data_IF_332810255438
#
_entry.id   IF_332810255438
#
_cell.length_a   1.000
_cell.length_b   1.000
_cell.length_c   1.000
_cell.angle_alpha   90.00
_cell.angle_beta   90.00
_cell.angle_gamma   90.00
#
_symmetry.space_group_name_H-M   'P 1'
#
loop_
_entity.id
_entity.type
_entity.pdbx_description
1 polymer ?
#
# COMPACT_ATOMS: atom_id res chain seq x y z
N UNK A 1 4.20 26.31 -3.86
CA UNK A 1 2.78 25.69 -3.77
C UNK A 1 2.52 24.23 -3.73
N UNK A 2 2.15 23.46 -3.13
CA UNK A 2 2.41 21.72 -2.94
C UNK A 2 0.93 21.80 -3.52
N UNK A 3 1.06 21.30 -5.03
CA UNK A 3 -0.15 20.41 -5.58
C UNK A 3 -0.68 19.63 -4.72
N UNK A 4 -1.59 19.60 -4.03
CA UNK A 4 -2.56 18.74 -3.16
C UNK A 4 -2.78 17.59 -4.07
N UNK A 5 -3.18 16.25 -3.29
CA UNK A 5 -3.64 15.40 -4.62
C UNK A 5 -4.93 15.45 -4.99
N UNK A 6 -4.75 15.07 -6.34
CA UNK A 6 -6.34 15.08 -7.16
C UNK A 6 -7.06 15.00 -6.16
N UNK A 7 -8.15 15.45 -6.64
CA UNK A 7 -9.57 15.33 -5.99
C UNK A 7 -9.98 13.64 -5.38
N UNK A 8 -9.78 12.83 -6.27
CA UNK A 8 -10.02 11.73 -6.01
C UNK A 8 -9.11 10.88 -4.92
N UNK A 9 -8.07 11.79 -4.56
CA UNK A 9 -6.79 11.21 -3.87
C UNK A 9 -6.87 11.94 -2.63
N UNK A 10 -8.02 12.78 -2.35
CA UNK A 10 -7.96 13.84 -1.28
C UNK A 10 -8.23 12.97 -0.38
N UNK A 11 -9.37 12.07 -0.16
CA UNK A 11 -9.84 11.49 0.61
C UNK A 11 -8.54 10.25 0.97
N UNK A 12 -8.69 9.71 2.37
CA UNK A 12 -7.54 8.93 3.27
C UNK A 12 -7.77 7.48 2.93
N UNK A 13 -9.26 7.44 2.94
CA UNK A 13 -9.64 5.78 2.38
C UNK A 13 -9.51 5.20 1.01
N UNK A 14 -9.82 6.35 0.23
CA UNK A 14 -9.25 6.01 -1.09
C UNK A 14 -7.63 5.96 -1.70
N UNK A 15 -6.88 6.79 -0.91
CA UNK A 15 -5.77 6.54 -0.73
C UNK A 15 -4.84 5.03 -0.10
N UNK A 16 -5.79 5.17 0.85
CA UNK A 16 -5.68 3.60 1.57
C UNK A 16 -5.81 2.29 0.68
N UNK A 17 -6.77 2.59 0.01
CA UNK A 17 -6.71 1.31 -0.82
C UNK A 17 -6.05 0.93 -1.55
N UNK A 18 -5.49 2.48 -2.68
CA UNK A 18 -4.61 2.69 -3.61
C UNK A 18 -3.54 1.99 -3.10
N UNK A 19 -2.82 2.46 -2.12
CA UNK A 19 -1.59 1.86 -1.31
C UNK A 19 -1.89 0.74 -0.79
N UNK A 20 -2.67 -0.33 -0.33
CA UNK A 20 -2.26 -1.91 -0.35
C UNK A 20 -2.39 -2.34 -1.75
N UNK A 21 -3.11 -1.68 -2.78
CA UNK A 21 -3.34 -2.59 -3.79
C UNK A 21 -2.09 -2.47 -4.44
N UNK A 22 -1.28 -1.43 -4.52
CA UNK A 22 0.16 -1.11 -4.53
C UNK A 22 1.04 -2.26 -4.06
N UNK A 23 0.79 -2.73 -2.27
CA UNK A 23 1.93 -3.85 -1.40
C UNK A 23 0.83 -4.85 -1.94
N UNK A 24 -0.18 -4.92 -2.63
CA UNK A 24 -0.33 -6.43 -3.23
C UNK A 24 0.35 -6.66 -4.64
N UNK A 25 0.58 -5.84 -5.30
CA UNK A 25 1.19 -5.55 -6.84
C UNK A 25 2.76 -6.21 -5.75
N UNK A 26 3.72 -5.61 -5.15
CA UNK A 26 4.33 -5.41 -4.79
C UNK A 26 5.03 -6.87 -4.32
N UNK A 27 4.38 -7.53 -3.41
CA UNK A 27 4.48 -9.08 -2.89
C UNK A 27 4.08 -10.13 -3.78
N UNK A 28 2.95 -9.51 -4.76
CA UNK A 28 2.98 -10.36 -5.73
C UNK A 28 4.27 -10.40 -7.01
N UNK A 29 4.94 -9.79 -6.91
CA UNK A 29 6.31 -9.48 -7.40
C UNK A 29 7.04 -10.32 -7.10
N UNK A 30 7.26 -10.10 -5.62
CA UNK A 30 7.86 -10.93 -4.58
C UNK A 30 7.90 -12.34 -5.05
N UNK A 31 6.97 -12.53 -5.09
CA UNK A 31 6.40 -14.08 -5.23
C UNK A 31 7.01 -14.50 -6.30
N UNK A 32 6.39 -14.06 -7.62
CA UNK A 32 6.93 -14.24 -8.63
C UNK A 32 8.25 -14.00 -9.11
N UNK A 33 9.05 -13.69 -8.48
CA UNK A 33 10.61 -13.43 -8.52
C UNK A 33 11.30 -14.21 -7.67
N UNK A 34 10.41 -15.13 -6.54
CA UNK A 34 11.26 -16.07 -6.30
C UNK A 34 10.64 -17.70 -6.69
N UNK A 35 9.80 -17.58 -7.54
CA UNK A 35 9.87 -18.82 -8.21
C UNK A 35 10.08 -18.75 -9.99
N UNK A 36 10.04 -17.96 -10.36
CA UNK A 36 10.13 -17.90 -11.74
C UNK A 36 11.51 -17.32 -12.47
N UNK A 37 12.26 -16.40 -11.55
CA UNK A 37 13.37 -15.59 -12.06
C UNK A 37 14.64 -16.07 -10.88
N UNK A 38 15.61 -16.93 -12.18
CA UNK A 38 16.82 -17.24 -12.17
C UNK A 38 17.68 -16.52 -11.36
N UNK A 39 18.53 -17.10 -10.28
CA UNK A 39 20.24 -16.08 -10.43
C UNK A 39 20.37 -15.17 -9.61
N UNK A 40 21.63 -14.21 -9.57
CA UNK A 40 21.49 -13.23 -8.68
C UNK A 40 19.68 -11.94 -9.22
N UNK A 41 19.30 -12.13 -10.00
CA UNK A 41 18.44 -11.12 -10.43
C UNK A 41 16.99 -12.06 -9.81
N UNK A 42 16.57 -13.03 -9.63
CA UNK A 42 15.80 -13.38 -8.97
C UNK A 42 15.80 -12.88 -7.47
N UNK A 43 16.98 -13.09 -7.04
CA UNK A 43 17.32 -12.86 -5.60
C UNK A 43 17.41 -11.57 -4.80
N UNK A 44 17.82 -10.55 -6.15
CA UNK A 44 17.79 -8.93 -5.56
C UNK A 44 16.35 -8.55 -5.78
N UNK A 45 15.73 -9.32 -6.77
CA UNK A 45 14.43 -8.72 -6.74
C UNK A 45 13.34 -9.17 -5.56
N UNK A 46 13.43 -10.02 -5.63
CA UNK A 46 12.96 -10.70 -4.27
C UNK A 46 12.87 -9.77 -3.23
N UNK A 47 14.24 -9.56 -2.79
CA UNK A 47 14.42 -8.80 -1.66
C UNK A 47 14.27 -7.86 -1.68
N UNK A 48 14.46 -6.99 -3.05
CA UNK A 48 14.14 -5.43 -3.51
C UNK A 48 12.26 -5.57 -2.98
N UNK A 49 11.32 -6.23 -3.84
CA UNK A 49 9.79 -6.31 -3.53
C UNK A 49 9.86 -6.79 -2.14
N UNK A 50 10.12 -7.30 -1.14
CA UNK A 50 9.65 -7.55 0.09
C UNK A 50 9.96 -6.40 0.66
N UNK A 51 11.19 -6.03 0.73
CA UNK A 51 11.89 -4.73 1.58
C UNK A 51 10.74 -3.07 0.83
N UNK A 52 10.30 -3.40 -0.44
CA UNK A 52 9.13 -2.20 -0.36
C UNK A 52 8.12 -2.37 -0.01
N UNK A 53 7.07 -3.67 -0.18
CA UNK A 53 5.91 -3.66 0.44
C UNK A 53 5.82 -3.66 1.91
N UNK A 54 7.12 -4.52 2.58
CA UNK A 54 7.52 -3.66 4.29
C UNK A 54 7.03 -2.86 4.69
N UNK A 55 8.27 -1.40 3.51
CA UNK A 55 8.06 -0.12 4.27
C UNK A 55 6.68 0.61 3.72
N UNK A 56 5.89 0.42 2.88
CA UNK A 56 4.69 0.50 2.41
C UNK A 56 3.75 0.29 3.41
N UNK A 57 4.21 -0.59 4.10
CA UNK A 57 3.36 -1.06 5.53
C UNK A 57 3.80 -0.56 6.87
N UNK A 58 4.50 0.01 6.88
CA UNK A 58 5.07 0.42 7.83
C UNK A 58 4.43 1.55 7.93
N UNK A 59 4.94 2.43 6.48
CA UNK A 59 4.37 3.94 6.38
C UNK A 59 2.64 4.07 6.49
N UNK A 60 2.18 3.25 6.09
CA UNK A 60 0.37 3.52 5.90
C UNK A 60 0.24 2.89 6.97
N UNK A 61 0.63 2.07 8.34
CA UNK A 61 0.61 2.25 9.52
C UNK A 61 0.72 3.52 10.20
N UNK A 62 1.59 4.21 10.13
CA UNK A 62 2.12 5.37 11.17
C UNK A 62 1.18 6.74 9.76
N UNK A 63 0.79 6.72 9.00
CA UNK A 63 -0.28 7.36 8.62
C UNK A 63 -1.50 7.09 9.18
N UNK A 64 -2.34 5.68 9.24
CA UNK A 64 -3.62 5.35 9.65
C UNK A 64 -3.48 6.13 11.14
N UNK A 65 -2.60 5.51 12.11
CA UNK A 65 -2.68 6.26 13.24
C UNK A 65 -2.33 7.72 13.54
N UNK A 66 -2.02 8.26 12.80
CA UNK A 66 -1.92 9.60 12.37
C UNK A 66 -3.12 10.37 12.06
N UNK A 67 -4.07 9.96 11.01
CA UNK A 67 -5.18 10.11 10.77
C UNK A 67 -6.34 10.20 11.59
N UNK A 68 -6.32 9.01 12.68
CA UNK A 68 -6.97 8.36 13.77
C UNK A 68 -6.87 9.68 14.73
N UNK A 69 -5.79 10.18 14.77
CA UNK A 69 -5.18 10.94 15.92
C UNK A 69 -5.56 12.74 15.44
N UNK A 70 -5.90 12.91 14.54
CA UNK A 70 -6.47 14.19 13.52
C UNK A 70 -7.77 13.73 13.67
N UNK A 71 -8.62 13.50 14.49
CA UNK A 71 -10.13 13.21 14.36
C UNK A 71 -10.94 12.52 13.29
N UNK A 72 -10.28 12.10 11.90
CA UNK A 72 -10.62 11.70 10.74
C UNK A 72 -11.15 10.40 10.93
N UNK A 73 -12.46 10.09 10.80
CA UNK A 73 -12.49 8.81 11.15
C UNK A 73 -12.12 8.31 9.23
N UNK A 74 -11.41 6.76 9.92
CA UNK A 74 -10.72 5.70 8.69
C UNK A 74 -11.27 4.36 9.81
N UNK A 75 -11.74 3.78 8.87
CA UNK A 75 -12.06 2.50 9.71
C UNK A 75 -11.31 1.40 9.28
N UNK A 76 -10.46 1.22 9.08
CA UNK A 76 -9.31 0.53 8.01
C UNK A 76 -9.80 -0.24 6.78
N UNK A 77 -8.81 -0.37 5.73
CA UNK A 77 -8.79 -0.57 4.55
C UNK A 77 -9.99 -1.91 4.01
N UNK A 78 -10.67 -2.82 5.27
CA UNK A 78 -11.72 -3.93 4.35
C UNK A 78 -12.84 -3.23 4.37
N UNK A 79 -13.01 -2.06 5.65
CA UNK A 79 -14.34 -1.32 5.48
C UNK A 79 -14.70 -0.39 4.32
N UNK A 80 -13.60 0.57 3.84
CA UNK A 80 -13.41 1.33 2.64
C UNK A 80 -13.78 0.40 1.98
N UNK A 81 -13.06 -0.97 1.09
CA UNK A 81 -13.05 -1.61 0.39
C UNK A 81 -14.81 -1.99 0.35
N UNK A 82 -15.56 -2.02 1.22
CA UNK A 82 -16.66 -2.58 1.22
C UNK A 82 -17.65 -1.66 1.32
N UNK A 83 -17.34 -0.35 1.33
CA UNK A 83 -18.36 0.84 0.97
C UNK A 83 -18.32 0.38 -0.90
N UNK A 84 -17.67 -0.01 -1.84
CA UNK A 84 -17.57 0.33 -2.94
C UNK A 84 -18.21 -1.17 -3.19
N UNK A 85 -18.33 -2.32 -2.72
CA UNK A 85 -19.09 -3.50 -3.20
C UNK A 85 -20.25 -3.75 -3.01
N UNK A 86 -20.66 -3.23 -1.90
CA UNK A 86 -22.29 -3.11 -1.81
C UNK A 86 -22.92 -1.76 -2.36
#
# INVERSE_FOLDING_TARGET
MAIGPPKTLADFGTRSIVTHAIMILGFIGAVASALFVEGDVGMVSFVAFVNFTSGMWICQSIHSLGNTAAGVEYDGVLNEVLQYVR
#
